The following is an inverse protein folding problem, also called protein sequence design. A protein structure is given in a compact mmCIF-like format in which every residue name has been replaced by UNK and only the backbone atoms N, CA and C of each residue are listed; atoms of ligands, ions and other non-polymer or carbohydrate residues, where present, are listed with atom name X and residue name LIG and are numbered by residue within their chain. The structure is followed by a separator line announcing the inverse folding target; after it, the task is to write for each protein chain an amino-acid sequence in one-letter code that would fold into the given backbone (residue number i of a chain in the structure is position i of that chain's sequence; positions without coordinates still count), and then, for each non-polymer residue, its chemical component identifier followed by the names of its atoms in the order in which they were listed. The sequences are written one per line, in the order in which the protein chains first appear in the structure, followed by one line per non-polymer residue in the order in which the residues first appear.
data_IF_476606406119
#
_entry.id   IF_476606406119
#
_cell.length_a   1.000
_cell.length_b   1.000
_cell.length_c   1.000
_cell.angle_alpha   90.00
_cell.angle_beta   90.00
_cell.angle_gamma   90.00
#
_symmetry.space_group_name_H-M   'P 1'
#
loop_
_entity.id
_entity.type
_entity.pdbx_description
1 polymer ?
#
# COMPACT_ATOMS: atom_id res chain seq x y z
N UNK A 1 -22.00 2.49 16.62
CA UNK A 1 -20.82 2.14 17.58
C UNK A 1 -19.38 2.82 17.29
N UNK A 2 -18.78 3.48 18.23
CA UNK A 2 -17.66 3.74 18.39
C UNK A 2 -16.61 2.83 16.80
N UNK A 3 -15.69 3.63 16.58
CA UNK A 3 -14.56 2.70 15.50
C UNK A 3 -13.78 1.95 16.88
N UNK A 4 -13.80 0.98 16.72
CA UNK A 4 -12.57 -0.07 17.51
C UNK A 4 -11.44 -0.36 16.62
N UNK A 5 -10.51 1.12 16.48
CA UNK A 5 -9.45 0.86 16.08
C UNK A 5 -8.34 0.06 16.76
N UNK A 6 -8.39 -0.53 17.65
CA UNK A 6 -7.65 -1.77 18.16
C UNK A 6 -7.64 -2.73 17.82
N UNK A 7 -9.17 -3.07 17.67
CA UNK A 7 -9.56 -4.54 16.97
C UNK A 7 -9.10 -4.20 15.40
N UNK A 8 -9.43 -3.59 14.71
CA UNK A 8 -9.02 -3.50 13.13
C UNK A 8 -7.57 -3.70 13.41
N UNK A 9 -6.77 -2.97 13.62
CA UNK A 9 -5.29 -3.43 13.75
C UNK A 9 -4.89 -4.85 14.33
N UNK A 10 -5.42 -5.14 15.60
CA UNK A 10 -5.25 -6.93 15.50
C UNK A 10 -5.52 -7.43 14.42
N UNK A 11 -7.18 -7.09 13.82
CA UNK A 11 -7.33 -8.22 12.41
C UNK A 11 -6.31 -7.55 11.46
N UNK A 12 -5.85 -7.12 11.73
CA UNK A 12 -4.89 -6.61 10.31
C UNK A 12 -4.11 -7.37 10.62
N UNK A 13 -3.07 -7.62 11.84
CA UNK A 13 -2.07 -8.14 11.89
C UNK A 13 -2.06 -9.43 11.69
N UNK A 14 -3.13 -10.22 12.77
CA UNK A 14 -3.68 -11.57 12.07
C UNK A 14 -3.78 -11.99 10.53
N UNK A 15 -4.39 -11.02 10.00
CA UNK A 15 -4.19 -11.10 8.21
C UNK A 15 -2.64 -11.72 7.58
N UNK A 16 -1.63 -10.97 8.05
CA UNK A 16 -0.49 -11.12 7.83
C UNK A 16 0.11 -12.29 9.11
N UNK A 17 -0.25 -13.05 9.44
CA UNK A 17 0.52 -14.18 10.25
C UNK A 17 0.79 -15.22 9.08
N UNK A 18 -0.70 -15.52 8.42
CA UNK A 18 -0.81 -16.85 8.06
C UNK A 18 -1.84 -16.95 6.71
N UNK A 19 -2.09 -17.90 5.58
CA UNK A 19 -2.57 -17.89 4.41
C UNK A 19 -2.40 -16.79 3.48
N UNK A 20 -3.84 -16.16 2.74
CA UNK A 20 -3.56 -15.06 1.87
C UNK A 20 -4.82 -14.32 1.78
N UNK A 21 -4.84 -13.00 1.36
CA UNK A 21 -5.28 -12.10 1.31
C UNK A 21 -5.75 -11.30 0.06
N UNK A 22 -7.04 -10.96 -0.30
CA UNK A 22 -7.00 -9.32 -1.50
C UNK A 22 -7.16 -8.49 -0.45
N UNK A 23 -6.23 -7.30 -0.65
CA UNK A 23 -6.61 -5.79 -0.20
C UNK A 23 -6.55 -5.22 -1.21
N UNK A 24 -8.07 -4.99 -1.62
CA UNK A 24 -8.53 -4.23 -2.70
C UNK A 24 -8.66 -2.43 -1.91
N UNK A 25 -8.19 -1.68 -3.30
CA UNK A 25 -7.74 0.09 -3.07
C UNK A 25 -9.48 0.48 -3.37
N UNK A 26 -9.50 0.86 -2.34
CA UNK A 26 -11.09 2.06 -2.34
C UNK A 26 -10.29 3.54 -2.66
N UNK A 27 -11.13 4.56 -3.50
CA UNK A 27 -10.54 5.67 -3.72
C UNK A 27 -11.39 6.59 -3.13
N UNK A 28 -12.42 6.69 -2.71
CA UNK A 28 -13.15 7.06 -1.89
C UNK A 28 -14.44 6.50 -1.06
N UNK A 29 -15.07 7.14 -0.29
CA UNK A 29 -16.12 6.58 0.96
C UNK A 29 -16.87 5.50 0.37
N UNK A 30 -17.33 6.01 -1.11
CA UNK A 30 -18.32 5.02 -1.66
C UNK A 30 -17.89 3.73 -2.09
N UNK A 31 -16.37 4.16 -2.45
CA UNK A 31 -15.91 2.54 -2.80
C UNK A 31 -15.51 2.08 -1.49
N UNK A 32 -15.24 2.28 -0.34
CA UNK A 32 -14.95 1.35 0.62
C UNK A 32 -15.97 1.08 1.17
N UNK A 33 -17.26 1.15 1.17
CA UNK A 33 -18.45 0.78 1.54
C UNK A 33 -18.63 -0.52 0.77
N UNK A 34 -18.63 -0.44 -0.77
CA UNK A 34 -18.93 -0.99 -1.48
C UNK A 34 -18.29 -2.10 -1.51
N UNK A 35 -16.73 -2.05 -1.59
CA UNK A 35 -16.17 -3.33 -1.32
C UNK A 35 -15.76 -3.88 0.46
N UNK A 36 -16.42 -3.24 1.73
CA UNK A 36 -16.74 -3.95 2.70
C UNK A 36 -18.06 -4.74 2.86
N UNK A 37 -19.30 -4.13 1.89
CA UNK A 37 -20.23 -5.13 1.64
C UNK A 37 -19.90 -6.25 0.62
N UNK A 38 -18.73 -6.45 0.16
CA UNK A 38 -18.03 -7.60 -0.67
C UNK A 38 -17.84 -8.57 0.07
N UNK A 39 -17.60 -8.36 1.57
CA UNK A 39 -17.12 -8.85 2.09
C UNK A 39 -15.06 -9.32 2.53
N UNK A 40 -14.24 -8.22 1.84
CA UNK A 40 -13.06 -8.36 1.72
C UNK A 40 -12.64 -8.58 3.13
N UNK A 41 -11.70 -8.57 3.74
CA UNK A 41 -10.93 -8.99 5.43
C UNK A 41 -10.61 -7.25 5.55
N UNK A 42 -9.94 -6.71 5.07
CA UNK A 42 -8.84 -5.39 4.68
C UNK A 42 -9.29 -4.71 3.36
N UNK A 43 -8.83 -2.95 3.05
CA UNK A 43 -8.52 -1.89 2.50
C UNK A 43 -7.60 -1.60 2.25
N UNK A 44 -7.17 -0.88 1.46
CA UNK A 44 -5.73 -0.33 1.22
C UNK A 44 -6.19 1.03 0.30
N UNK A 45 -5.77 2.32 0.76
CA UNK A 45 -6.05 3.40 -0.25
C UNK A 45 -5.25 3.56 -1.26
N UNK A 46 -5.40 4.07 -2.19
CA UNK A 46 -4.53 4.79 -3.19
C UNK A 46 -4.36 5.93 -4.04
N UNK A 47 -3.25 6.61 -3.74
CA UNK A 47 -2.49 7.61 -4.02
C UNK A 47 -2.98 8.17 -5.30
N UNK A 48 -2.87 7.52 -6.53
CA UNK A 48 -3.24 7.81 -7.89
C UNK A 48 -4.97 8.03 -7.91
N UNK A 49 -5.86 7.11 -7.60
CA UNK A 49 -7.00 7.19 -7.19
C UNK A 49 -7.91 8.24 -6.49
N UNK A 50 -6.95 8.52 -5.59
CA UNK A 50 -7.84 9.70 -4.56
C UNK A 50 -7.21 10.78 -5.22
N UNK A 51 -6.16 11.09 -5.64
CA UNK A 51 -5.97 12.00 -6.63
C UNK A 51 -6.72 12.67 -7.77
N UNK A 52 -7.35 11.80 -8.58
CA UNK A 52 -8.14 11.96 -9.51
C UNK A 52 -9.45 12.12 -8.86
N UNK A 53 -10.12 12.06 -8.07
CA UNK A 53 -11.02 12.38 -7.38
C UNK A 53 -11.01 14.19 -7.29
N UNK A 54 -10.20 14.66 -7.35
CA UNK A 54 -9.67 15.96 -6.93
C UNK A 54 -9.47 16.58 -8.47
N UNK A 55 -9.23 16.13 -9.28
CA UNK A 55 -8.54 16.32 -10.70
C UNK A 55 -6.93 16.65 -10.74
N UNK A 56 -6.15 15.85 -10.01
CA UNK A 56 -4.89 15.81 -10.01
C UNK A 56 -4.34 14.84 -10.63
N UNK A 57 -3.19 14.69 -11.07
CA UNK A 57 -2.41 13.83 -10.85
C UNK A 57 -1.57 13.19 -9.50
N UNK A 58 -1.29 11.59 -9.83
CA UNK A 58 -0.56 11.35 -8.80
C UNK A 58 0.86 11.45 -8.30
N UNK A 59 0.85 11.87 -6.50
CA UNK A 59 1.49 12.53 -6.01
C UNK A 59 1.35 14.22 -6.07
N UNK A 60 0.28 15.04 -6.10
CA UNK A 60 -0.34 16.21 -6.37
C UNK A 60 -1.12 16.07 -5.00
N UNK A 61 -1.27 14.90 -4.50
CA UNK A 61 -2.29 15.26 -3.02
C UNK A 61 -1.18 15.89 -1.93
N UNK A 62 -1.82 16.61 -0.93
CA UNK A 62 -0.85 17.10 -0.02
C UNK A 62 -1.14 15.97 1.10
N UNK A 63 -0.20 16.19 2.02
CA UNK A 63 -0.23 15.00 3.22
C UNK A 63 -0.98 15.35 4.18
N UNK A 64 -1.78 16.38 4.31
CA UNK A 64 -3.23 17.27 5.08
C UNK A 64 -4.42 16.42 4.18
N UNK A 65 -4.55 16.45 3.13
CA UNK A 65 -5.61 16.21 2.49
C UNK A 65 -5.82 14.81 2.37
N UNK A 66 -4.07 14.22 2.34
CA UNK A 66 -4.70 12.35 2.36
C UNK A 66 -4.31 11.82 4.15
N UNK A 67 -4.58 12.98 5.08
CA UNK A 67 -4.59 12.88 6.18
C UNK A 67 -6.00 12.65 6.06
N UNK A 68 -6.87 13.35 5.83
CA UNK A 68 -8.48 13.79 6.02
C UNK A 68 -9.29 12.68 5.21
N UNK A 69 -8.45 11.98 4.03
CA UNK A 69 -8.58 11.11 3.17
C UNK A 69 -9.16 9.73 4.20
N UNK A 70 -7.71 9.49 5.15
CA UNK A 70 -7.82 7.90 5.77
C UNK A 70 -8.53 8.11 6.56
N UNK A 71 -8.74 9.54 7.42
CA UNK A 71 -10.28 9.50 8.52
C UNK A 71 -11.01 8.82 7.80
N UNK A 72 -11.71 9.52 6.97
CA UNK A 72 -13.10 9.29 5.94
C UNK A 72 -13.20 7.79 5.59
N UNK A 73 -11.75 7.52 5.33
CA UNK A 73 -12.20 5.51 4.68
C UNK A 73 -12.55 4.89 6.33
N UNK A 74 -11.60 5.26 7.13
CA UNK A 74 -11.22 4.68 8.47
C UNK A 74 -12.67 4.59 8.83
N UNK A 75 -13.40 5.58 9.08
CA UNK A 75 -14.75 5.89 9.56
C UNK A 75 -16.14 5.05 9.14
N UNK A 76 -15.65 4.62 7.52
CA UNK A 76 -16.72 4.37 6.68
C UNK A 76 -16.95 2.81 7.16
N UNK A 77 -15.81 2.30 7.49
CA UNK A 77 -16.46 0.72 7.38
C UNK A 77 -15.09 0.24 8.82
N UNK A 78 -15.90 -0.88 9.02
CA UNK A 78 -15.10 -1.70 9.99
C UNK A 78 -13.92 -2.59 9.86
N UNK A 79 -13.49 -2.44 8.71
CA UNK A 79 -12.66 -2.86 7.46
C UNK A 79 -11.56 -2.12 8.32
N UNK A 80 -10.23 -2.64 8.62
CA UNK A 80 -8.57 -2.25 8.98
C UNK A 80 -8.38 -1.87 7.70
N UNK A 81 -8.10 -0.21 7.32
CA UNK A 81 -7.53 0.59 5.81
C UNK A 81 -5.70 0.68 6.18
N UNK A 82 -5.14 -0.28 5.00
CA UNK A 82 -3.73 0.30 5.20
C UNK A 82 -3.92 1.93 4.20
N UNK A 83 -2.97 2.28 4.75
CA UNK A 83 -2.55 3.62 3.84
C UNK A 83 -1.27 3.69 2.84
N UNK A 84 -1.65 3.74 1.76
CA UNK A 84 -0.74 3.74 0.55
C UNK A 84 -0.19 5.59 1.00
N UNK A 85 0.93 5.87 2.04
CA UNK A 85 1.33 7.15 2.13
C UNK A 85 2.97 7.36 1.30
N UNK A 86 2.64 7.27 0.09
CA UNK A 86 3.45 8.01 -0.92
C UNK A 86 4.98 7.66 -0.28
N UNK A 87 5.74 8.32 -0.38
CA UNK A 87 7.09 8.72 -0.07
C UNK A 87 7.36 9.51 1.75
N UNK A 88 5.87 9.16 2.26
CA UNK A 88 6.09 9.85 3.49
C UNK A 88 6.56 11.16 4.06
N UNK A 89 5.81 12.12 2.59
CA UNK A 89 5.86 13.57 2.85
C UNK A 89 7.08 14.00 3.17
N UNK A 90 8.11 13.43 3.75
CA UNK A 90 9.51 13.78 3.75
C UNK A 90 10.40 13.38 3.10
N UNK A 91 11.44 14.01 2.66
CA UNK A 91 12.80 13.10 2.37
C UNK A 91 13.69 12.87 3.42
N UNK A 92 14.20 13.90 4.85
CA UNK A 92 14.75 13.17 5.84
C UNK A 92 14.09 11.86 6.35
N UNK A 93 14.66 11.29 7.36
CA UNK A 93 14.13 10.34 8.28
C UNK A 93 13.23 10.68 9.30
N UNK A 94 13.32 12.23 9.87
CA UNK A 94 12.56 12.90 10.92
C UNK A 94 11.18 13.60 10.61
N UNK A 95 11.46 13.72 9.38
CA UNK A 95 10.07 14.14 8.87
C UNK A 95 9.27 13.12 8.44
N UNK A 96 10.03 12.08 8.11
CA UNK A 96 8.89 10.60 7.85
C UNK A 96 8.08 10.20 8.69
N UNK A 97 9.53 10.19 10.28
CA UNK A 97 8.64 9.83 11.52
C UNK A 97 8.04 10.82 12.06
N UNK A 98 8.06 12.38 11.88
CA UNK A 98 6.81 12.92 12.25
C UNK A 98 5.63 12.99 11.39
N UNK A 99 5.49 12.63 10.29
CA UNK A 99 4.22 12.31 9.35
C UNK A 99 3.72 10.91 9.47
N UNK A 100 4.22 10.08 9.88
CA UNK A 100 3.39 8.95 10.37
C UNK A 100 2.95 9.00 12.04
N UNK A 101 3.70 9.79 12.86
CA UNK A 101 2.96 10.03 13.97
C UNK A 101 1.72 10.60 13.54
N UNK A 102 1.26 11.32 12.56
CA UNK A 102 0.27 11.87 12.34
C UNK A 102 -0.96 10.98 11.64
N UNK A 103 -0.17 9.86 10.87
CA UNK A 103 -1.18 9.47 10.12
C UNK A 103 -1.58 7.88 11.03
N UNK A 104 -0.79 8.09 12.24
CA UNK A 104 -1.50 6.97 13.26
C UNK A 104 -2.94 7.67 13.78
N UNK A 105 -3.06 8.86 14.04
CA UNK A 105 -4.41 9.33 14.49
C UNK A 105 -5.43 9.23 13.51
N UNK A 106 -4.75 8.80 12.08
CA UNK A 106 -6.19 8.20 11.57
C UNK A 106 -7.12 7.32 11.72
N UNK A 107 -6.32 6.67 13.02
CA UNK A 107 -6.76 4.81 12.85
C UNK A 107 -6.61 3.66 11.78
N UNK A 108 -5.55 4.53 10.86
CA UNK A 108 -4.92 3.05 9.81
C UNK A 108 -4.76 2.16 10.57
N UNK A 109 -4.75 0.64 9.83
CA UNK A 109 -4.39 -0.29 10.46
C UNK A 109 -2.55 -0.83 9.71
N UNK A 110 -2.51 -0.19 8.92
CA UNK A 110 -1.22 -0.13 8.12
C UNK A 110 -0.67 0.73 7.66
N UNK A 111 0.45 1.17 7.12
CA UNK A 111 1.11 2.21 6.25
C UNK A 111 2.06 1.75 5.29
N UNK A 112 2.11 1.81 3.93
CA UNK A 112 3.38 1.89 3.65
C UNK A 112 3.94 2.92 2.84
N UNK A 113 5.67 3.19 3.19
CA UNK A 113 6.58 3.87 2.91
C UNK A 113 6.95 3.34 1.49
N UNK A 114 7.47 4.41 0.10
CA UNK A 114 7.92 4.28 -0.61
C UNK A 114 9.76 5.11 -0.84
N UNK A 115 10.26 4.05 -1.42
CA UNK A 115 11.57 4.81 -1.19
C UNK A 115 12.16 5.59 -2.66
N UNK A 116 10.90 6.19 -3.38
CA UNK A 116 11.44 7.59 -4.16
C UNK A 116 11.14 8.23 -4.07
N UNK A 117 12.14 9.12 -4.58
CA UNK A 117 11.84 10.85 -4.97
C UNK A 117 11.89 11.11 -6.97
N UNK A 118 10.76 12.08 -6.92
CA UNK A 118 10.30 11.72 -7.90
C UNK A 118 10.54 10.82 -9.15
N UNK A 119 11.33 10.62 -10.01
CA UNK A 119 11.76 9.72 -10.75
C UNK A 119 12.80 8.87 -10.63
N UNK A 120 13.82 9.03 -9.37
CA UNK A 120 14.78 8.42 -8.91
C UNK A 120 14.45 7.48 -7.73
N UNK A 121 15.29 6.64 -7.14
CA UNK A 121 14.97 6.13 -6.10
C UNK A 121 16.32 6.73 -5.36
N UNK A 122 15.57 6.58 -3.68
CA UNK A 122 16.87 7.54 -2.42
C UNK A 122 17.99 6.00 -2.65
N UNK A 123 19.44 6.41 -2.13
CA UNK A 123 20.17 5.83 -1.91
C UNK A 123 19.60 4.41 -0.64
N UNK A 124 20.01 3.62 -0.61
CA UNK A 124 19.79 2.34 -0.13
C UNK A 124 19.75 2.93 1.28
N UNK A 125 20.70 3.18 1.58
CA UNK A 125 21.28 3.75 3.03
C UNK A 125 20.20 4.61 3.75
N UNK A 126 20.02 5.86 2.62
CA UNK A 126 18.16 6.95 3.59
C UNK A 126 17.15 5.99 3.19
N UNK A 127 16.87 5.14 2.25
CA UNK A 127 15.47 4.50 2.59
C UNK A 127 15.30 3.54 3.89
N UNK A 128 16.65 2.74 3.86
CA UNK A 128 16.39 2.29 5.32
C UNK A 128 16.36 2.75 6.40
N UNK A 129 17.02 3.64 6.26
CA UNK A 129 16.74 4.84 7.65
C UNK A 129 15.45 5.41 7.95
N UNK A 130 14.77 5.36 6.72
CA UNK A 130 13.24 6.39 6.95
C UNK A 130 12.38 5.24 7.13
N UNK A 131 12.60 4.20 6.57
CA UNK A 131 11.61 2.82 7.16
C UNK A 131 12.15 2.82 8.52
N UNK A 132 13.59 2.70 8.97
CA UNK A 132 13.44 2.70 10.47
C UNK A 132 13.28 3.92 11.18
N UNK A 133 13.16 4.91 11.06
CA UNK A 133 12.42 6.17 12.19
C UNK A 133 11.20 5.67 11.64
N UNK A 134 10.28 5.56 10.76
CA UNK A 134 8.71 5.24 10.64
C UNK A 134 8.42 3.99 11.57
N UNK A 135 9.57 2.79 11.82
CA UNK A 135 9.09 1.78 12.51
C UNK A 135 9.06 1.93 13.93
N UNK A 136 10.34 3.02 14.37
CA UNK A 136 10.17 3.73 15.53
C UNK A 136 9.19 4.53 16.28
N UNK A 137 8.56 5.41 15.00
CA UNK A 137 7.46 6.55 15.26
C UNK A 137 5.80 5.58 15.63
N UNK A 138 6.31 4.28 15.00
CA UNK A 138 4.94 3.17 15.40
C UNK A 138 4.95 2.16 16.52
N UNK A 139 5.80 2.38 17.16
CA UNK A 139 6.11 1.34 18.54
C UNK A 139 5.00 1.38 19.37
N UNK A 140 4.80 0.50 19.63
CA UNK A 140 3.51 0.11 20.39
C UNK A 140 1.91 -0.05 19.71
N UNK A 141 2.23 0.91 18.59
CA UNK A 141 0.52 0.80 17.99
C UNK A 141 0.05 0.37 17.43
N UNK A 142 0.51 -1.43 17.12
CA UNK A 142 0.12 -2.05 16.22
C UNK A 142 0.05 -2.72 14.98
N UNK A 143 0.10 -0.91 14.10
CA UNK A 143 -0.12 -0.88 12.88
C UNK A 143 1.23 -1.38 12.61
N UNK A 144 0.99 -2.13 10.73
CA UNK A 144 1.49 -2.61 10.17
C UNK A 144 2.64 -1.97 9.09
N UNK A 145 3.67 -1.87 9.23
CA UNK A 145 4.72 -0.93 8.22
C UNK A 145 5.10 -1.77 7.31
N UNK A 146 4.73 -1.24 6.06
CA UNK A 146 4.91 -1.51 4.55
C UNK A 146 6.20 -1.10 3.81
N UNK A 147 7.41 -1.52 3.50
CA UNK A 147 8.57 -1.23 3.24
C UNK A 147 8.59 -1.11 1.52
N UNK A 148 8.44 -0.20 0.74
CA UNK A 148 7.80 -0.61 -0.40
C UNK A 148 9.05 -0.15 -1.88
N UNK A 149 9.57 -1.01 -2.46
CA UNK A 149 10.78 -0.63 -3.62
C UNK A 149 10.13 -0.15 -4.60
N UNK A 150 10.09 0.66 -5.44
CA UNK A 150 9.70 1.71 -6.45
C UNK A 150 10.15 1.28 -7.97
N UNK A 151 11.31 0.55 -7.64
CA UNK A 151 12.35 0.53 -9.02
C UNK A 151 11.52 -0.28 -10.19
N UNK A 152 10.93 -1.06 -10.13
CA UNK A 152 10.21 -1.66 -11.09
C UNK A 152 9.25 -0.47 -11.94
N UNK A 153 8.32 0.27 -10.97
CA UNK A 153 7.33 0.92 -11.48
C UNK A 153 8.35 2.14 -12.55
N UNK A 154 9.39 2.63 -12.05
CA UNK A 154 10.28 3.95 -12.51
C UNK A 154 10.89 3.04 -13.65
N UNK A 155 11.05 2.15 -14.04
CA UNK A 155 11.90 1.32 -15.30
C UNK A 155 12.93 0.87 -14.62
N UNK A 156 13.53 1.13 -13.40
CA UNK A 156 14.65 0.37 -13.03
C UNK A 156 14.44 -1.52 -12.46
N UNK A 157 14.07 -2.24 -13.90
CA UNK A 157 14.12 -3.85 -13.10
C UNK A 157 15.32 -5.01 -13.02
N UNK A 158 16.08 -4.08 -12.42
CA UNK A 158 16.99 -5.14 -11.86
C UNK A 158 16.38 -5.56 -10.26
N UNK A 159 16.27 -6.73 -11.16
CA UNK A 159 15.49 -7.69 -9.40
C UNK A 159 16.24 -7.93 -8.32
N UNK A 160 17.66 -7.86 -8.74
CA UNK A 160 18.72 -8.18 -7.33
C UNK A 160 19.08 -6.75 -6.55
N UNK A 161 18.93 -5.66 -7.21
CA UNK A 161 19.03 -4.25 -6.32
C UNK A 161 17.91 -4.18 -6.15
N UNK A 162 16.10 -5.11 -6.47
CA UNK A 162 15.40 -4.77 -5.57
C UNK A 162 15.19 -5.82 -4.85
N UNK A 163 15.47 -6.90 -4.28
CA UNK A 163 16.06 -7.61 -3.15
C UNK A 163 16.60 -7.18 -2.18
N UNK A 164 17.80 -6.70 -2.41
CA UNK A 164 18.63 -5.89 -1.75
C UNK A 164 18.18 -5.06 -0.75
N UNK A 165 17.54 -4.27 -1.83
CA UNK A 165 16.53 -2.97 -1.03
C UNK A 165 15.68 -3.79 0.18
N UNK A 166 14.57 -4.86 -0.22
CA UNK A 166 13.61 -5.18 0.67
C UNK A 166 14.45 -5.94 1.55
N UNK A 167 15.19 -6.75 1.72
CA UNK A 167 16.26 -7.06 2.80
C UNK A 167 16.48 -6.23 3.87
N UNK A 168 16.84 -4.86 3.13
CA UNK A 168 17.09 -3.56 3.91
C UNK A 168 16.06 -2.96 5.17
N UNK A 169 14.92 -2.82 4.23
CA UNK A 169 13.94 -2.51 4.62
C UNK A 169 13.28 -3.98 5.85
N UNK A 170 13.21 -4.56 5.48
CA UNK A 170 13.21 -6.02 6.25
C UNK A 170 14.16 -5.91 8.01
N UNK A 171 15.08 -5.65 7.42
CA UNK A 171 16.20 -5.40 8.94
C UNK A 171 15.91 -4.34 9.42
N UNK A 172 15.46 -3.22 8.74
CA UNK A 172 15.11 -1.44 8.87
C UNK A 172 13.87 -1.39 9.77
N UNK A 173 12.53 -2.94 10.00
CA UNK A 173 11.61 -2.96 10.56
C UNK A 173 10.46 -3.24 10.12
N UNK A 174 10.54 -3.04 8.55
CA UNK A 174 9.47 -3.01 8.17
C UNK A 174 8.48 -4.57 8.30
N UNK A 175 7.32 -4.56 8.52
CA UNK A 175 6.22 -5.82 9.20
C UNK A 175 6.07 -7.04 7.46
N UNK A 176 6.07 -5.95 6.40
CA UNK A 176 5.79 -6.28 4.93
C UNK A 176 6.62 -5.73 4.02
N UNK A 177 6.96 -6.76 3.14
CA UNK A 177 7.98 -6.17 1.78
C UNK A 177 7.00 -5.81 0.63
N UNK A 178 7.13 -4.89 -0.67
CA UNK A 178 6.19 -4.68 -1.63
C UNK A 178 7.04 -3.85 -2.72
N UNK A 179 7.55 -4.49 -3.77
CA UNK A 179 8.33 -4.06 -5.06
C UNK A 179 6.93 -4.63 -5.83
N UNK A 180 6.15 -3.51 -6.32
CA UNK A 180 4.78 -3.04 -7.43
C UNK A 180 5.91 -3.46 -8.39
N UNK A 181 5.18 -3.90 -9.91
CA UNK A 181 5.59 -3.95 -11.44
C UNK A 181 6.38 -5.50 -11.33
N UNK A 182 6.67 -6.00 -10.44
CA UNK A 182 6.91 -7.26 -10.59
C UNK A 182 5.90 -8.06 -11.26
N UNK A 183 5.63 -8.54 -12.30
CA UNK A 183 5.01 -9.40 -13.04
C UNK A 183 5.43 -11.01 -13.34
N UNK A 184 6.25 -11.71 -13.48
CA UNK A 184 7.32 -12.57 -13.72
C UNK A 184 7.22 -13.43 -11.99
N UNK A 185 6.11 -14.45 -12.39
CA UNK A 185 6.12 -15.44 -10.98
C UNK A 185 7.61 -15.94 -10.73
N UNK A 186 8.54 -16.49 -10.96
CA UNK A 186 9.71 -16.48 -10.35
C UNK A 186 10.59 -15.55 -9.87
N UNK A 187 10.41 -14.35 -10.26
CA UNK A 187 11.01 -13.60 -9.67
C UNK A 187 10.19 -12.74 -8.62
N UNK A 188 8.83 -13.28 -8.73
CA UNK A 188 8.05 -12.92 -7.38
C UNK A 188 8.73 -14.06 -6.10
N UNK A 189 8.60 -15.72 -6.55
CA UNK A 189 9.05 -16.11 -5.66
C UNK A 189 10.78 -15.93 -5.28
N UNK A 190 11.54 -15.40 -5.63
CA UNK A 190 12.83 -15.31 -5.61
C UNK A 190 12.80 -13.78 -4.26
N UNK A 191 11.98 -13.10 -4.52
CA UNK A 191 12.10 -12.14 -3.63
C UNK A 191 10.86 -12.51 -1.98
N UNK A 192 9.90 -13.55 -2.13
CA UNK A 192 9.32 -14.22 -1.39
C UNK A 192 10.11 -14.95 -0.80
N UNK A 193 11.33 -15.87 -1.10
CA UNK A 193 12.58 -16.53 -0.57
C UNK A 193 13.50 -15.71 0.47
N UNK A 194 13.76 -14.83 -0.38
CA UNK A 194 14.78 -13.53 0.15
C UNK A 194 14.36 -12.45 1.35
N UNK A 195 13.11 -12.44 1.60
CA UNK A 195 12.96 -11.85 2.82
C UNK A 195 12.26 -12.42 3.56
N UNK A 196 11.55 -14.22 3.63
CA UNK A 196 11.69 -15.06 4.30
C UNK A 196 12.00 -14.31 5.73
N UNK A 197 11.41 -14.67 7.29
CA UNK A 197 9.83 -15.37 7.46
C UNK A 197 8.79 -13.83 7.17
N UNK A 198 9.15 -12.42 6.90
CA UNK A 198 8.77 -11.29 5.72
C UNK A 198 7.88 -11.53 5.29
N UNK A 199 6.35 -11.45 5.31
CA UNK A 199 4.74 -11.23 4.43
C UNK A 199 5.36 -10.41 3.23
N UNK A 200 5.02 -10.62 2.15
CA UNK A 200 4.70 -9.68 0.87
C UNK A 200 3.87 -9.57 0.02
N UNK A 201 3.50 -8.30 0.05
CA UNK A 201 2.66 -7.93 -1.12
C UNK A 201 2.86 -8.17 -2.20
N UNK A 202 1.78 -8.17 -3.23
CA UNK A 202 2.29 -7.82 -4.66
C UNK A 202 1.02 -7.31 -5.01
N UNK A 203 1.14 -6.58 -6.06
CA UNK A 203 0.60 -5.54 -7.15
C UNK A 203 -0.07 -6.03 -8.20
N UNK A 204 -1.60 -7.04 -8.22
CA UNK A 204 -2.17 -7.46 -9.37
C UNK A 204 -2.19 -6.57 -10.54
N UNK A 205 -1.10 -6.73 -11.73
CA UNK A 205 -1.02 -5.57 -13.19
C UNK A 205 -1.56 -6.48 -14.14
N UNK A 206 -2.32 -7.41 -13.42
CA UNK A 206 -2.98 -8.43 -15.00
C UNK A 206 -3.52 -9.56 -14.65
N UNK A 207 -4.82 -9.98 -15.49
CA UNK A 207 -5.22 -11.57 -15.27
C UNK A 207 -4.56 -12.47 -15.55
N UNK A 208 -3.10 -12.60 -15.82
CA UNK A 208 -2.35 -13.71 -15.76
C UNK A 208 -1.82 -13.69 -13.99
N UNK A 209 -2.12 -12.88 -13.30
CA UNK A 209 -1.71 -13.13 -11.75
C UNK A 209 -2.37 -13.39 -10.86
N UNK A 210 -2.89 -14.29 -10.85
CA UNK A 210 -3.89 -15.63 -10.54
C UNK A 210 -4.13 -15.17 -8.74
N UNK A 211 -4.59 -15.15 -8.00
CA UNK A 211 -4.74 -15.27 -6.48
C UNK A 211 -4.11 -16.31 -5.72
N UNK A 212 -4.52 -17.82 -6.47
CA UNK A 212 -4.21 -18.89 -6.38
C UNK A 212 -2.74 -19.24 -6.28
N UNK A 213 -2.05 -19.07 -8.03
CA UNK A 213 -0.77 -19.05 -7.76
C UNK A 213 -0.39 -18.01 -6.90
N UNK A 214 -0.52 -16.87 -6.61
CA UNK A 214 0.27 -15.99 -5.47
C UNK A 214 0.53 -16.80 -4.15
N UNK A 215 -1.20 -17.11 -4.19
CA UNK A 215 -0.62 -18.19 -2.43
C UNK A 215 0.15 -18.91 -2.31
N UNK A 216 0.23 -19.82 -3.80
CA UNK A 216 1.19 -21.25 -3.81
C UNK A 216 2.66 -20.95 -3.59
N UNK A 217 3.22 -19.92 -4.42
CA UNK A 217 4.51 -19.04 -3.85
C UNK A 217 5.09 -18.46 -2.64
N UNK A 218 4.03 -18.71 -1.92
CA UNK A 218 4.18 -18.29 -0.36
C UNK A 218 3.60 -16.17 -0.16
N UNK A 219 3.39 -15.90 -1.54
CA UNK A 219 2.40 -14.24 -1.17
C UNK A 219 1.67 -14.41 0.07
N UNK A 220 1.84 -13.66 0.83
CA UNK A 220 0.61 -13.04 1.93
C UNK A 220 -0.31 -12.16 1.40
N UNK A 221 0.02 -11.25 1.02
CA UNK A 221 -1.35 -10.83 0.18
C UNK A 221 -1.30 -9.75 -1.16
N UNK A 222 -2.37 -9.31 -2.08
CA UNK A 222 -2.64 -9.08 -3.37
C UNK A 222 -3.36 -7.72 -3.20
N UNK A 223 -2.65 -6.21 -3.73
CA UNK A 223 -3.34 -5.14 -3.60
C UNK A 223 -3.62 -5.01 -5.43
N UNK A 224 -4.28 -4.50 -5.37
CA UNK A 224 -5.01 -3.62 -6.94
C UNK A 224 -4.57 -2.19 -7.44
N UNK A 225 -4.23 -1.63 -6.45
CA UNK A 225 -3.54 -0.39 -6.48
C UNK A 225 -4.95 0.35 -7.15
N UNK A 226 -4.87 1.58 -8.04
CA UNK A 226 -5.22 2.49 -8.51
C UNK A 226 -6.55 1.89 -9.59
N UNK A 227 -6.36 0.25 -9.93
CA UNK A 227 -7.49 -0.55 -11.31
C UNK A 227 -8.77 -0.30 -10.61
N UNK A 228 -9.74 -0.41 -9.84
CA UNK A 228 -10.73 -0.10 -9.79
C UNK A 228 -10.96 0.93 -9.85
N UNK A 229 -10.19 2.33 -9.44
CA UNK A 229 -10.67 3.42 -9.74
C UNK A 229 -10.91 3.89 -11.32
N UNK A 230 -9.31 3.20 -11.88
CA UNK A 230 -9.51 3.68 -13.52
C UNK A 230 -10.73 2.60 -14.20
N UNK A 231 -10.77 1.59 -13.71
CA UNK A 231 -12.13 0.71 -13.95
C UNK A 231 -13.45 1.65 -14.33
N UNK A 232 -14.00 2.03 -13.15
CA UNK A 232 -15.22 3.13 -12.59
C UNK A 232 -14.78 3.88 -13.83
N UNK A 233 -13.40 5.00 -13.96
CA UNK A 233 -13.63 6.28 -14.50
C UNK A 233 -13.75 5.27 -16.41
N UNK A 234 -13.21 4.51 -16.74
CA UNK A 234 -13.10 3.99 -18.10
C UNK A 234 -14.86 4.03 -18.00
N UNK A 235 -15.75 3.19 -16.98
CA UNK A 235 -17.04 3.26 -17.26
C UNK A 235 -17.81 4.13 -17.13
N UNK A 236 -17.35 5.21 -16.63
CA UNK A 236 -17.92 6.59 -16.78
C UNK A 236 -17.91 7.33 -18.08
N UNK A 237 -16.69 7.60 -18.65
CA UNK A 237 -16.23 7.55 -19.83
C UNK A 237 -16.88 7.39 -21.11
N UNK A 238 -17.26 6.10 -21.07
CA UNK A 238 -18.06 5.11 -21.87
C UNK A 238 -19.45 5.63 -22.10
N UNK A 239 -20.35 6.10 -20.57
CA UNK A 239 -21.24 6.41 -20.57
C UNK A 239 -21.66 7.65 -20.97
N UNK A 240 -20.67 8.86 -21.01
CA UNK A 240 -20.97 9.55 -21.31
C UNK A 240 -20.65 9.82 -22.75
N UNK A 241 -19.61 9.33 -23.58
CA UNK A 241 -19.45 9.10 -25.31
C UNK A 241 -21.47 8.64 -25.63
N UNK A 242 -21.80 7.89 -24.90
CA UNK A 242 -23.12 7.24 -25.97
C UNK A 242 -23.83 8.23 -25.65
N UNK A 243 -23.90 9.23 -24.45
CA UNK A 243 -24.45 10.71 -24.59
C UNK A 243 -24.67 11.45 -25.25
N UNK A 244 -23.15 11.47 -25.94
CA UNK A 244 -23.00 12.58 -27.56
C UNK A 244 -22.90 11.74 -28.42
N UNK A 245 -23.56 10.64 -28.48
CA UNK A 245 -23.51 10.09 -30.02
C UNK A 245 -25.00 9.63 -30.40
#
# INVERSE_FOLDING_TARGET
MPIDVAAKRAAFRELHQEGFFILPNPWDVGSAVRLAARGFKALASTSAGFAWTLGRDDGEVTRDELLAHLCALNDATDLPVNADFEAGFADDPEGVAHNVMAALETGIAGLSIEDRTGKELYPIELAAERIHAAHRAMSGSGVILVGRSEGFLIGNRDLAATIERLVAYAEAGADCLYAPGITDMAAIREVVAAVAPKPVNVLQMGPQMQPAELAEIGVRRMSVGSNLAWAAWKGFDKAVDALLA
#
